data_IF_606370941718
#
_entry.id   IF_606370941718
#
_cell.length_a   1.000
_cell.length_b   1.000
_cell.length_c   1.000
_cell.angle_alpha   90.00
_cell.angle_beta   90.00
_cell.angle_gamma   90.00
#
_symmetry.space_group_name_H-M   'P 1'
#
loop_
_entity.id
_entity.type
_entity.pdbx_description
1 polymer ?
#
# COMPACT_ATOMS: atom_id res chain seq x y z
N UNK A 1 -17.02 -1.37 2.35
CA UNK A 1 -16.68 -2.37 1.31
C UNK A 1 -16.08 -3.21 2.70
N UNK A 2 -15.25 -4.43 2.71
CA UNK A 2 -15.11 -5.14 3.32
C UNK A 2 -13.14 -5.19 2.83
N UNK A 3 -11.94 -5.05 4.24
CA UNK A 3 -11.27 -5.09 3.74
C UNK A 3 -10.62 -5.97 3.52
N UNK A 4 -9.47 -6.59 2.42
CA UNK A 4 -9.13 -7.88 2.20
C UNK A 4 -7.73 -7.81 3.26
N UNK A 5 -7.54 -9.36 3.66
CA UNK A 5 -5.98 -9.16 4.52
C UNK A 5 -5.38 -9.80 3.68
N UNK A 6 -4.10 -9.01 3.23
CA UNK A 6 -3.34 -10.03 2.75
C UNK A 6 -2.08 -10.69 3.98
N UNK A 7 -1.90 -11.49 3.61
CA UNK A 7 -0.93 -12.68 4.47
C UNK A 7 0.40 -12.80 3.74
N UNK A 8 1.47 -12.78 4.23
CA UNK A 8 2.78 -12.85 3.70
C UNK A 8 3.73 -13.31 5.09
N UNK A 9 4.78 -14.19 4.15
CA UNK A 9 6.30 -13.96 4.42
C UNK A 9 7.17 -12.88 5.17
N UNK A 10 7.31 -12.21 5.96
CA UNK A 10 8.12 -11.25 6.32
C UNK A 10 9.58 -11.61 6.28
N UNK A 11 10.53 -10.95 7.03
CA UNK A 11 11.91 -10.99 7.00
C UNK A 11 12.08 -11.77 7.61
N UNK A 12 13.09 -12.91 7.83
CA UNK A 12 13.54 -14.43 8.43
C UNK A 12 12.24 -15.30 8.47
N UNK A 13 10.97 -15.12 7.43
CA UNK A 13 10.05 -16.00 7.39
C UNK A 13 9.01 -15.74 8.21
N UNK A 14 8.74 -15.08 8.73
CA UNK A 14 7.40 -14.77 9.97
C UNK A 14 6.56 -14.18 9.71
N UNK A 15 5.01 -14.46 10.09
CA UNK A 15 3.85 -14.56 9.83
C UNK A 15 3.54 -13.21 9.97
N UNK A 16 3.14 -12.76 8.92
CA UNK A 16 3.05 -11.02 8.84
C UNK A 16 1.65 -10.90 8.05
N UNK A 17 1.17 -9.76 8.36
CA UNK A 17 -0.54 -9.41 7.66
C UNK A 17 -0.81 -8.02 7.23
N UNK A 18 -1.11 -7.80 6.47
CA UNK A 18 -1.90 -6.43 5.95
C UNK A 18 -3.28 -6.29 5.04
N UNK A 19 -3.33 -5.32 5.38
CA UNK A 19 -5.12 -4.91 4.40
C UNK A 19 -4.59 -4.28 3.63
N UNK A 20 -4.97 -4.52 2.10
CA UNK A 20 -5.03 -4.45 0.64
C UNK A 20 -6.61 -4.01 0.52
N UNK A 21 -6.31 -2.86 -0.18
CA UNK A 21 -7.41 -2.46 -1.08
C UNK A 21 -6.95 -1.62 -2.50
N UNK A 22 -7.89 -2.23 -3.57
CA UNK A 22 -7.36 -2.05 -5.05
C UNK A 22 -8.55 -1.12 -5.58
N UNK A 23 -8.31 0.30 -5.98
CA UNK A 23 -9.61 1.22 -6.21
C UNK A 23 -9.18 1.89 -7.55
N UNK A 24 -9.79 1.13 -8.74
CA UNK A 24 -9.86 2.08 -9.89
C UNK A 24 -10.00 3.64 -9.58
N UNK A 25 -9.72 4.12 -10.32
CA UNK A 25 -9.60 6.08 -10.25
C UNK A 25 -10.11 6.19 -11.62
N UNK A 26 -10.25 7.62 -11.64
CA UNK A 26 -10.34 8.27 -13.09
C UNK A 26 -8.98 8.21 -13.87
N UNK A 27 -9.24 7.82 -15.47
CA UNK A 27 -8.37 8.08 -16.37
C UNK A 27 -7.33 6.98 -16.56
N UNK A 28 -8.02 5.69 -16.08
CA UNK A 28 -7.61 4.27 -16.05
C UNK A 28 -6.64 4.02 -14.79
N UNK A 29 -5.94 4.68 -14.12
CA UNK A 29 -5.58 4.89 -13.10
C UNK A 29 -6.15 3.86 -11.99
N UNK A 30 -5.15 2.99 -10.86
CA UNK A 30 -5.57 2.57 -9.89
C UNK A 30 -5.07 2.95 -8.75
N UNK A 31 -5.36 3.01 -7.75
CA UNK A 31 -4.83 3.16 -6.66
C UNK A 31 -4.89 1.60 -5.68
N UNK A 32 -3.47 1.41 -5.45
CA UNK A 32 -3.15 0.05 -4.50
C UNK A 32 -2.86 0.67 -3.01
N UNK A 33 -3.43 -0.02 -2.23
CA UNK A 33 -3.75 0.87 -0.57
C UNK A 33 -3.40 -0.24 0.06
N UNK A 34 -1.84 -0.58 0.88
CA UNK A 34 -1.22 -1.21 1.89
C UNK A 34 -1.98 -0.66 3.02
N UNK A 35 -2.62 -1.48 3.79
CA UNK A 35 -2.77 -0.62 5.31
C UNK A 35 -1.92 -1.54 6.24
N UNK A 36 -0.99 -0.99 7.55
CA UNK A 36 -0.33 -1.73 8.31
C UNK A 36 -1.57 -2.01 8.93
N UNK A 37 -2.10 -3.15 9.72
CA UNK A 37 -2.85 -3.53 10.49
C UNK A 37 -1.92 -3.55 12.14
N UNK A 38 -2.95 -3.21 13.23
CA UNK A 38 -2.79 -3.42 14.92
C UNK A 38 -2.04 -4.51 15.26
N UNK A 39 -3.01 -5.36 14.54
CA UNK A 39 -2.59 -6.77 15.10
C UNK A 39 -1.33 -7.62 14.16
N UNK A 40 -0.97 -6.94 13.19
CA UNK A 40 0.26 -7.38 12.86
C UNK A 40 1.71 -7.66 13.69
N UNK A 41 1.83 -8.56 14.11
CA UNK A 41 3.17 -8.96 15.14
C UNK A 41 4.75 -9.50 14.22
N UNK A 42 4.18 -9.06 12.60
CA UNK A 42 5.05 -9.61 12.08
C UNK A 42 6.01 -8.27 11.20
N UNK A 43 6.95 -8.83 10.17
CA UNK A 43 7.29 -7.62 9.13
C UNK A 43 6.26 -6.20 8.79
N UNK A 44 6.58 -5.45 9.23
CA UNK A 44 5.89 -4.21 9.01
C UNK A 44 5.71 -4.16 7.44
N UNK A 45 4.08 -3.32 7.15
CA UNK A 45 3.96 -2.89 5.87
C UNK A 45 5.19 -1.94 5.04
N UNK A 46 6.06 -0.84 5.75
CA UNK A 46 7.03 -0.02 6.01
C UNK A 46 7.98 -0.95 5.19
N UNK A 47 8.65 -2.36 6.20
CA UNK A 47 9.80 -2.63 5.93
C UNK A 47 9.92 -3.45 5.09
N UNK A 48 8.51 -3.94 4.25
CA UNK A 48 8.30 -5.04 3.06
C UNK A 48 7.74 -4.23 1.91
N UNK A 49 7.38 -3.11 1.99
CA UNK A 49 6.63 -2.37 0.71
C UNK A 49 7.09 -2.45 -0.41
N UNK A 50 8.20 -3.15 -0.95
CA UNK A 50 8.39 -2.98 -2.60
C UNK A 50 8.04 -4.68 -2.79
N UNK A 51 8.55 -5.14 -1.97
CA UNK A 51 8.13 -7.15 -2.05
C UNK A 51 6.40 -7.27 -1.90
N UNK A 52 6.11 -6.44 -1.17
CA UNK A 52 4.13 -6.64 -0.98
C UNK A 52 3.58 -5.93 -2.73
N UNK A 53 4.27 -4.93 -2.83
CA UNK A 53 4.30 -4.16 -4.39
C UNK A 53 4.29 -4.86 -5.65
N UNK A 54 5.38 -5.66 -5.43
CA UNK A 54 5.61 -6.35 -6.24
C UNK A 54 4.98 -8.06 -6.34
N UNK A 55 4.83 -8.69 -5.02
CA UNK A 55 3.63 -9.34 -4.94
C UNK A 55 1.94 -9.05 -5.33
N UNK A 56 1.30 -7.99 -4.91
CA UNK A 56 0.00 -7.34 -5.62
C UNK A 56 0.45 -7.20 -6.71
N UNK A 57 1.42 -6.90 -7.30
CA UNK A 57 1.55 -6.57 -8.59
C UNK A 57 1.12 -7.83 -9.75
N UNK A 58 2.03 -8.96 -9.53
CA UNK A 58 1.68 -9.94 -10.44
C UNK A 58 0.78 -10.41 -9.92
N UNK A 59 0.02 -10.35 -8.76
CA UNK A 59 -1.11 -11.47 -8.55
C UNK A 59 -2.40 -11.12 -8.90
N UNK A 60 -2.72 -9.29 -8.92
CA UNK A 60 -3.93 -8.80 -9.21
C UNK A 60 -3.76 -7.89 -9.80
N UNK A 61 -2.74 -7.63 -10.56
CA UNK A 61 -2.37 -6.03 -11.25
C UNK A 61 -1.91 -6.27 -13.19
N UNK A 62 -1.00 -6.98 -13.04
CA UNK A 62 -0.53 -7.14 -14.52
C UNK A 62 -1.61 -7.76 -15.04
N UNK A 63 -1.83 -7.45 -16.54
CA UNK A 63 -0.57 -7.21 -17.25
C UNK A 63 -0.82 -5.12 -17.28
N UNK A 64 -1.72 -4.45 -16.16
CA UNK A 64 -1.47 -3.14 -16.23
C UNK A 64 0.03 -2.50 -16.46
N UNK A 65 0.20 -1.47 -16.88
CA UNK A 65 1.54 -0.63 -17.12
C UNK A 65 1.82 0.20 -15.23
N UNK A 66 3.18 -0.46 -15.10
CA UNK A 66 3.28 -0.23 -14.00
C UNK A 66 2.55 1.49 -13.33
N UNK A 67 3.25 2.30 -14.24
CA UNK A 67 2.77 4.25 -14.46
C UNK A 67 1.67 4.51 -14.09
N UNK A 68 0.16 3.52 -14.58
CA UNK A 68 -1.05 3.66 -14.05
C UNK A 68 -1.39 3.07 -12.35
N UNK A 69 -0.80 2.92 -11.61
CA UNK A 69 -0.41 2.18 -10.31
C UNK A 69 -0.06 3.49 -9.00
N UNK A 70 -1.08 3.95 -8.22
CA UNK A 70 -0.79 4.66 -7.40
C UNK A 70 -0.80 3.65 -5.82
N UNK A 71 0.48 3.79 -5.68
CA UNK A 71 0.95 2.68 -4.18
C UNK A 71 1.08 3.75 -3.24
N UNK A 72 0.14 2.94 -2.05
CA UNK A 72 0.18 3.83 -0.99
C UNK A 72 0.19 3.19 0.35
N UNK A 73 0.76 3.75 1.20
CA UNK A 73 0.76 3.29 2.32
C UNK A 73 -0.07 3.64 3.48
N UNK A 74 -0.41 3.01 4.11
CA UNK A 74 -1.66 3.86 4.92
C UNK A 74 -1.54 3.04 6.77
N UNK A 75 -1.12 4.17 7.92
CA UNK A 75 -1.73 3.80 8.44
C UNK A 75 -2.32 4.30 9.78
N UNK A 76 -3.49 3.33 9.69
CA UNK A 76 -4.82 3.73 11.08
C UNK A 76 -4.35 5.10 11.65
N UNK A 77 -5.76 5.93 12.62
CA UNK A 77 -5.46 6.53 13.58
C UNK A 77 -5.28 5.21 14.45
N UNK A 78 -4.24 6.10 15.40
CA UNK A 78 -3.97 4.77 16.80
C UNK A 78 -4.06 5.86 18.14
N UNK A 79 -5.38 5.57 18.53
CA UNK A 79 -4.70 6.87 20.08
C UNK A 79 -4.56 6.50 21.26
N UNK A 80 -3.93 5.06 21.15
CA UNK A 80 -2.87 4.65 22.09
C UNK A 80 -1.52 4.92 22.08
N UNK A 81 -1.19 5.66 21.11
CA UNK A 81 0.00 6.20 20.23
C UNK A 81 -0.39 7.78 19.90
N UNK A 82 -1.38 8.29 19.94
CA UNK A 82 -1.86 9.82 19.78
C UNK A 82 -1.18 10.11 18.04
N UNK A 83 -1.66 8.97 17.26
CA UNK A 83 -0.98 8.84 16.09
C UNK A 83 -2.30 9.37 15.16
N UNK A 84 -2.45 10.73 14.54
CA UNK A 84 -3.58 10.76 13.56
C UNK A 84 -3.68 9.76 12.34
N UNK A 85 -3.85 9.38 11.57
CA UNK A 85 -4.46 8.25 10.26
C UNK A 85 -3.14 9.15 9.82
N UNK A 86 -2.18 8.37 8.84
CA UNK A 86 -1.39 8.59 8.18
C UNK A 86 -1.16 8.11 6.73
N UNK A 87 -1.46 8.91 5.48
CA UNK A 87 -1.40 8.19 4.49
C UNK A 87 0.09 8.72 3.53
N UNK A 88 0.55 7.74 3.15
CA UNK A 88 1.50 8.36 2.07
C UNK A 88 1.35 7.58 0.80
N UNK A 89 1.78 8.89 -0.51
CA UNK A 89 2.07 7.19 -1.59
C UNK A 89 3.94 6.93 -1.59
N UNK A 90 3.78 5.90 -1.92
CA UNK A 90 5.14 5.47 -2.28
C UNK A 90 5.37 5.42 -3.63
N UNK A 91 6.54 5.53 -3.64
CA UNK A 91 7.01 5.90 -5.52
C UNK A 91 7.99 4.82 -5.43
N UNK A 92 7.80 4.20 -6.52
CA UNK A 92 8.64 2.29 -6.39
C UNK A 92 9.73 3.10 -7.93
N UNK A 93 10.84 2.17 -7.73
CA UNK A 93 11.54 2.30 -9.32
C UNK A 93 11.45 0.71 -9.60
N UNK A 94 10.58 0.53 -10.55
CA UNK A 94 10.47 -0.32 -11.67
C UNK A 94 11.95 -1.34 -12.33
N UNK A 95 12.15 -2.25 -12.37
CA UNK A 95 13.28 -2.58 -13.06
C UNK A 95 12.67 -3.73 -14.62
N UNK A 96 11.17 -4.08 -14.42
CA UNK A 96 10.86 -5.24 -15.19
C UNK A 96 9.79 -5.92 -14.92
N UNK A 97 10.59 -6.37 -13.69
CA UNK A 97 10.41 -7.54 -12.60
C UNK A 97 9.99 -7.59 -10.93
N UNK A 98 10.38 -6.21 -10.67
CA UNK A 98 10.42 -6.09 -9.06
C UNK A 98 10.22 -4.44 -8.89
N UNK A 99 9.92 -4.19 -7.66
CA UNK A 99 9.91 -3.33 -7.59
C UNK A 99 10.94 -2.91 -6.45
N UNK A 100 11.18 -1.84 -6.13
CA UNK A 100 12.61 -1.60 -5.25
C UNK A 100 12.84 0.10 -5.00
N UNK A 101 13.61 0.53 -4.15
CA UNK A 101 13.89 1.56 -3.53
C UNK A 101 12.58 2.87 -3.19
N UNK A 102 11.96 2.57 -2.22
CA UNK A 102 11.04 3.01 -1.91
C UNK A 102 10.96 4.53 -1.56
N UNK A 103 10.06 5.65 -1.80
CA UNK A 103 10.11 6.42 -1.15
C UNK A 103 8.76 6.87 -0.68
N UNK A 104 8.52 7.75 -0.04
CA UNK A 104 7.23 7.92 0.67
C UNK A 104 7.37 9.06 0.56
N UNK A 105 6.07 9.75 0.45
CA UNK A 105 5.40 11.18 0.52
C UNK A 105 4.01 11.56 1.17
N UNK A 106 3.31 12.56 1.68
CA UNK A 106 2.34 12.28 2.07
C UNK A 106 1.40 12.41 1.06
N UNK A 107 0.22 11.72 1.22
CA UNK A 107 -0.70 11.80 -0.16
C UNK A 107 -1.40 12.88 -0.53
N UNK A 108 -1.20 13.37 -1.59
CA UNK A 108 -1.95 14.60 -2.18
C UNK A 108 -3.80 14.84 -2.08
N UNK A 109 -3.86 15.84 -2.04
CA UNK A 109 -5.12 16.70 -1.71
C UNK A 109 -5.74 15.75 -3.01
N UNK A 110 -5.70 15.96 -4.20
CA UNK A 110 -6.27 15.62 -5.24
C UNK A 110 -6.73 14.09 -4.96
N UNK A 111 -5.41 13.29 -4.95
CA UNK A 111 -5.59 12.19 -4.76
C UNK A 111 -6.62 11.45 -3.89
N UNK A 112 -6.41 12.29 -2.46
CA UNK A 112 -7.59 11.65 -1.65
C UNK A 112 -8.87 11.89 -1.60
N UNK A 113 -9.33 13.06 -2.50
CA UNK A 113 -10.50 13.68 -2.98
C UNK A 113 -11.12 12.65 -3.74
N UNK A 114 -9.99 11.86 -4.84
CA UNK A 114 -10.52 10.35 -5.31
C UNK A 114 -11.04 9.49 -4.89
N UNK A 115 -10.28 9.25 -3.98
CA UNK A 115 -10.11 8.25 -2.54
C UNK A 115 -11.32 8.31 -1.97
N UNK A 116 -11.86 9.40 -1.91
CA UNK A 116 -13.20 9.49 -0.53
C UNK A 116 -12.48 10.13 0.78
N UNK A 117 -11.21 10.35 0.49
CA UNK A 117 -10.43 10.72 2.51
C UNK A 117 -10.36 12.20 2.75
N UNK A 118 -11.43 12.70 1.74
CA UNK A 118 -11.45 14.04 2.14
C UNK A 118 -12.69 14.07 2.90
N UNK A 119 -12.89 14.67 4.19
CA UNK A 119 -13.88 15.08 5.18
C UNK A 119 -13.95 16.95 5.00
#
# INVERSE_FOLDING_TARGET
>A
MCMNILRYKGFWGCDSVCGLEIKELGDGKVAVILTELEDNSGTSVTNFYEYLATEVYWKYLAPRPVESIIWIEHYPENPRIEREAVWDRVFLRWDGRRFSNPQWRPLDRETKGQLGLIH
#
